data_IF_447334271008
#
_entry.id   IF_447334271008
#
_cell.length_a   1.000
_cell.length_b   1.000
_cell.length_c   1.000
_cell.angle_alpha   90.00
_cell.angle_beta   90.00
_cell.angle_gamma   90.00
#
_symmetry.space_group_name_H-M   'P 1'
#
loop_
_entity.id
_entity.type
_entity.pdbx_description
1 polymer ?
#
# COMPACT_ATOMS: atom_id res chain seq x y z
N UNK A 1 0.30 -11.65 5.97
CA UNK A 1 0.50 -10.05 6.47
C UNK A 1 -0.80 -9.64 6.16
N UNK A 2 -1.90 -10.03 5.30
CA UNK A 2 -3.28 -8.87 5.24
C UNK A 2 -4.11 -9.50 7.09
N UNK A 3 -4.40 -10.48 7.32
CA UNK A 3 -5.02 -10.77 8.45
C UNK A 3 -4.17 -10.29 9.24
N UNK A 4 -3.07 -9.73 9.48
CA UNK A 4 -2.16 -9.32 10.81
C UNK A 4 -3.04 -7.54 10.56
N UNK A 5 -2.63 -6.88 9.55
CA UNK A 5 -3.42 -5.56 9.05
C UNK A 5 -4.58 -5.18 9.39
N UNK A 6 -5.45 -6.56 8.98
CA UNK A 6 -7.01 -6.55 9.13
C UNK A 6 -6.85 -7.02 10.41
N UNK A 7 -6.21 -7.41 11.78
CA UNK A 7 -6.19 -7.39 13.38
C UNK A 7 -5.80 -5.69 13.68
N UNK A 8 -5.31 -4.73 12.76
CA UNK A 8 -5.42 -3.49 13.36
C UNK A 8 -6.21 -2.42 13.02
N UNK A 9 -7.51 -2.89 12.93
CA UNK A 9 -8.42 -1.85 12.79
C UNK A 9 -8.32 -0.29 13.50
N UNK A 10 -8.56 0.35 12.78
CA UNK A 10 -8.48 2.06 13.66
C UNK A 10 -6.98 2.12 14.05
N UNK A 11 -5.92 1.35 13.65
CA UNK A 11 -4.64 1.60 13.55
C UNK A 11 -3.55 2.61 12.16
N UNK A 12 -2.45 2.86 12.06
CA UNK A 12 -1.66 3.38 10.91
C UNK A 12 -1.06 2.12 11.16
N UNK A 13 -0.72 1.29 10.33
CA UNK A 13 0.00 -0.09 9.89
C UNK A 13 0.99 0.72 8.80
N UNK A 14 1.87 0.58 9.12
CA UNK A 14 3.22 0.55 7.99
C UNK A 14 3.92 -1.01 8.01
N UNK A 15 3.87 -1.45 5.90
CA UNK A 15 4.17 -2.45 5.87
C UNK A 15 5.80 -2.35 4.84
N UNK A 16 6.68 -2.75 5.24
CA UNK A 16 8.08 -2.83 4.77
C UNK A 16 8.24 -4.05 3.46
N UNK A 17 8.43 -3.51 2.35
CA UNK A 17 8.76 -4.99 1.81
C UNK A 17 9.73 -4.65 0.12
N UNK A 18 9.56 -5.94 -0.32
CA UNK A 18 10.12 -5.49 -1.86
C UNK A 18 9.64 -5.03 -2.95
N UNK A 19 10.13 -4.29 -4.22
CA UNK A 19 9.19 -3.72 -5.20
C UNK A 19 8.40 -4.85 -5.91
N UNK A 20 9.01 -7.05 -5.98
CA UNK A 20 8.53 -7.51 -6.75
C UNK A 20 7.23 -7.79 -5.34
N UNK A 21 6.76 -7.32 -4.47
CA UNK A 21 5.91 -8.07 -3.08
C UNK A 21 4.90 -6.94 -2.87
N UNK A 22 5.16 -5.82 -2.89
CA UNK A 22 4.16 -4.61 -2.30
C UNK A 22 3.03 -4.45 -3.53
N UNK A 23 3.33 -4.52 -4.88
CA UNK A 23 2.47 -4.14 -5.59
C UNK A 23 1.20 -5.52 -5.26
N UNK A 24 1.63 -6.80 -5.56
CA UNK A 24 0.50 -8.26 -5.13
C UNK A 24 0.05 -7.45 -3.64
N UNK A 25 0.49 -7.32 -2.82
CA UNK A 25 -0.01 -7.36 -1.51
C UNK A 25 -1.34 -5.85 -1.23
N UNK A 26 -0.89 -4.43 -2.11
CA UNK A 26 -1.83 -3.81 -2.34
C UNK A 26 -2.97 -4.44 -2.85
N UNK A 27 -3.35 -5.13 -3.99
CA UNK A 27 -4.34 -5.27 -4.72
C UNK A 27 -5.68 -6.27 -3.82
N UNK A 28 -4.62 -7.04 -2.76
CA UNK A 28 -5.00 -7.90 -1.70
C UNK A 28 -5.99 -7.08 -0.64
N UNK A 29 -6.03 -5.63 -0.97
CA UNK A 29 -6.57 -4.51 0.01
C UNK A 29 -7.35 -4.39 -0.67
N UNK A 30 -7.47 -4.85 -2.08
CA UNK A 30 -9.02 -4.39 -2.76
C UNK A 30 -8.50 -3.00 -3.72
N UNK A 31 -7.23 -3.11 -3.65
CA UNK A 31 -6.97 -1.72 -5.16
C UNK A 31 -7.11 -2.53 -6.08
N UNK A 32 -7.70 -2.62 -7.25
CA UNK A 32 -8.01 -3.57 -8.44
C UNK A 32 -7.06 -2.13 -9.46
N UNK A 33 -6.61 -1.45 -9.23
CA UNK A 33 -5.36 -0.90 -10.28
C UNK A 33 -3.89 -1.52 -10.32
N UNK A 34 -3.44 -2.12 -11.05
CA UNK A 34 -2.23 -2.55 -11.38
C UNK A 34 -1.53 -1.39 -11.20
N UNK A 35 -0.36 -1.85 -10.28
CA UNK A 35 0.82 -1.09 -9.99
C UNK A 35 2.13 -1.60 -10.06
N UNK A 36 2.52 -0.95 -11.03
CA UNK A 36 4.64 -1.03 -11.34
C UNK A 36 5.24 -0.09 -10.67
N UNK A 37 6.04 -0.89 -9.89
CA UNK A 37 7.11 0.54 -8.87
C UNK A 37 8.28 0.57 -9.98
N UNK A 38 8.50 1.46 -10.35
CA UNK A 38 9.85 1.91 -11.41
C UNK A 38 10.45 2.00 -10.24
N UNK A 39 11.93 1.84 -10.65
CA UNK A 39 13.33 2.12 -10.36
C UNK A 39 13.59 3.66 -9.61
N UNK A 40 13.05 4.19 -10.26
CA UNK A 40 12.84 6.38 -9.87
C UNK A 40 11.83 6.16 -8.67
N UNK A 41 11.49 4.87 -8.10
CA UNK A 41 10.06 4.99 -7.15
C UNK A 41 10.79 4.41 -5.32
N UNK A 42 12.16 4.05 -5.92
CA UNK A 42 12.49 3.20 -4.28
C UNK A 42 12.45 4.45 -3.55
N UNK A 43 11.57 4.49 -2.35
CA UNK A 43 11.48 5.44 -1.15
C UNK A 43 10.20 5.86 -1.35
N UNK A 44 9.27 5.99 -2.02
CA UNK A 44 7.88 6.27 -2.31
C UNK A 44 6.75 5.57 -1.08
N UNK A 45 5.94 6.34 -0.24
CA UNK A 45 5.23 5.78 0.37
C UNK A 45 4.23 5.40 -0.81
N UNK A 46 3.20 4.41 -0.43
CA UNK A 46 1.92 3.66 -0.94
C UNK A 46 1.01 4.02 -0.11
N UNK A 47 0.19 4.61 -0.25
CA UNK A 47 -0.99 5.30 1.36
C UNK A 47 -2.14 4.19 0.95
N UNK A 48 -2.77 3.67 1.23
CA UNK A 48 -4.20 3.10 1.28
C UNK A 48 -5.07 3.52 2.20
N UNK A 49 -5.93 4.09 2.12
CA UNK A 49 -7.13 5.11 2.94
C UNK A 49 -8.26 4.28 2.70
N UNK A 50 -9.07 3.66 3.60
CA UNK A 50 -10.53 3.44 3.49
C UNK A 50 -11.29 4.57 4.39
N UNK A 51 -12.59 4.79 3.24
CA UNK A 51 -13.67 5.84 3.50
C UNK A 51 -14.71 4.89 3.65
N UNK A 52 -15.55 4.74 3.76
CA UNK A 52 -16.86 4.30 4.58
C UNK A 52 -16.35 3.04 3.85
N UNK A 53 -15.40 2.17 4.15
CA UNK A 53 -15.03 0.42 3.13
C UNK A 53 -14.69 0.47 2.30
N UNK A 54 -14.07 1.87 1.25
CA UNK A 54 -13.46 1.36 0.21
C UNK A 54 -12.28 2.00 -0.11
N UNK A 55 -11.78 1.25 -0.33
CA UNK A 55 -10.01 1.43 -0.43
C UNK A 55 -9.58 2.72 -1.64
N UNK A 56 -9.00 3.59 -0.84
CA UNK A 56 -8.38 4.92 -2.42
C UNK A 56 -6.83 4.58 -2.41
N UNK A 57 -6.13 4.99 -3.11
CA UNK A 57 -4.48 4.43 -2.97
C UNK A 57 -3.96 5.54 -3.39
N UNK A 58 -3.14 6.20 -2.65
CA UNK A 58 -2.52 7.46 -2.94
C UNK A 58 -0.45 7.28 -2.63
N UNK A 59 0.10 8.12 -3.98
CA UNK A 59 0.97 7.74 -3.56
C UNK A 59 2.26 9.15 -3.26
N UNK A 60 3.00 8.98 -2.11
CA UNK A 60 3.82 9.94 -1.82
C UNK A 60 5.18 10.02 -2.13
N UNK A 61 5.71 10.83 -2.64
CA UNK A 61 7.23 10.68 -2.98
C UNK A 61 7.99 11.55 -1.98
N UNK A 62 8.55 10.44 -1.10
CA UNK A 62 9.87 10.41 0.18
C UNK A 62 10.85 10.84 -0.36
N UNK A 63 11.93 11.89 -0.86
CA UNK A 63 12.89 11.91 -1.00
C UNK A 63 13.44 13.17 -1.93
N UNK A 64 14.66 13.16 -2.29
CA UNK A 64 14.77 14.38 -3.20
C UNK A 64 14.95 13.48 -4.46
#
# INVERSE_FOLDING_TARGET
QIEVALSHCDQNVVIAGHSNTIPHLISLFGIQEEITIEDNQYGDLFIIRWQKGNPSLSIEHVGE
#
